data_IF_674650586162
#
_entry.id   IF_674650586162
#
_cell.length_a   1.000
_cell.length_b   1.000
_cell.length_c   1.000
_cell.angle_alpha   90.00
_cell.angle_beta   90.00
_cell.angle_gamma   90.00
#
_symmetry.space_group_name_H-M   'P 1'
#
loop_
_entity.id
_entity.type
_entity.pdbx_description
1 polymer ?
#
# COMPACT_ATOMS: atom_id res chain seq x y z
N UNK A 1 29.08 -32.39 13.65
CA UNK A 1 28.00 -31.57 13.88
C UNK A 1 27.06 -31.35 12.83
N UNK A 2 25.97 -32.17 12.33
CA UNK A 2 25.28 -32.62 11.28
C UNK A 2 24.29 -31.37 10.54
N UNK A 3 23.83 -30.88 9.51
CA UNK A 3 23.32 -30.06 8.93
C UNK A 3 21.90 -30.85 9.34
N UNK A 4 21.75 -32.04 9.43
CA UNK A 4 19.95 -32.46 10.83
C UNK A 4 19.59 -31.80 12.20
N UNK A 5 20.98 -31.71 12.48
CA UNK A 5 20.82 -31.19 13.91
C UNK A 5 20.66 -29.44 14.40
N UNK A 6 21.20 -29.09 12.68
CA UNK A 6 21.13 -27.04 12.80
C UNK A 6 19.45 -27.05 12.34
N UNK A 7 18.89 -28.02 11.00
CA UNK A 7 17.70 -27.77 10.90
C UNK A 7 16.34 -28.77 12.06
N UNK A 8 16.75 -29.21 12.35
CA UNK A 8 15.86 -30.10 13.82
C UNK A 8 15.98 -28.66 15.33
N UNK A 9 16.81 -28.01 15.62
CA UNK A 9 16.85 -26.78 16.28
C UNK A 9 16.40 -25.47 15.89
N UNK A 10 16.18 -25.26 14.31
CA UNK A 10 15.38 -24.40 13.70
C UNK A 10 14.21 -24.57 13.66
N UNK A 11 13.67 -25.91 13.62
CA UNK A 11 12.57 -26.49 13.40
C UNK A 11 11.59 -26.46 15.08
N UNK A 12 12.63 -26.75 15.96
CA UNK A 12 11.71 -26.41 17.36
C UNK A 12 12.15 -25.23 17.83
N UNK A 13 12.74 -24.38 17.15
CA UNK A 13 12.63 -22.90 17.80
C UNK A 13 11.95 -22.34 16.95
N UNK A 14 11.24 -22.63 15.52
CA UNK A 14 10.23 -22.03 15.05
C UNK A 14 8.87 -22.53 15.59
N UNK A 15 9.03 -24.10 16.25
CA UNK A 15 7.80 -24.52 17.16
C UNK A 15 7.05 -23.55 18.37
N UNK A 16 8.45 -23.54 18.80
CA UNK A 16 7.87 -22.44 20.09
C UNK A 16 7.64 -21.30 19.76
N UNK A 17 8.49 -20.43 19.17
CA UNK A 17 7.78 -19.78 18.64
C UNK A 17 6.95 -19.39 17.70
N UNK A 18 6.16 -20.38 17.80
CA UNK A 18 4.91 -20.02 17.25
C UNK A 18 3.74 -20.42 18.23
N UNK A 19 3.89 -21.17 19.26
CA UNK A 19 3.24 -21.52 20.37
C UNK A 19 3.65 -20.70 21.84
N UNK A 20 4.80 -19.54 21.84
CA UNK A 20 4.82 -18.45 22.33
C UNK A 20 3.69 -17.54 21.34
N UNK A 21 3.50 -17.75 20.27
CA UNK A 21 2.51 -16.63 19.68
C UNK A 21 1.32 -17.53 19.75
N UNK A 22 0.86 -18.27 20.03
CA UNK A 22 -0.83 -18.84 20.33
C UNK A 22 -1.05 -18.81 21.95
N UNK A 23 -0.04 -18.84 22.76
CA UNK A 23 -0.39 -19.07 24.04
C UNK A 23 -0.13 -17.23 24.59
N UNK A 24 0.06 -16.11 24.17
CA UNK A 24 0.09 -14.99 24.19
C UNK A 24 -1.19 -14.13 23.63
N UNK A 25 -1.83 -15.02 22.43
CA UNK A 25 -3.00 -14.65 22.12
C UNK A 25 -4.48 -14.88 23.08
N UNK A 26 -3.95 -15.89 23.82
CA UNK A 26 -4.63 -16.50 25.05
C UNK A 26 -5.17 -15.98 25.64
N UNK A 27 -3.97 -15.14 26.77
CA UNK A 27 -3.89 -15.16 28.11
C UNK A 27 -4.26 -13.52 28.61
N UNK A 28 -5.27 -12.67 27.78
CA UNK A 28 -5.40 -11.55 28.19
C UNK A 28 -6.56 -10.13 27.38
N UNK A 29 -8.12 -11.84 27.33
CA UNK A 29 -8.96 -11.53 27.33
C UNK A 29 -9.71 -11.49 28.05
N UNK A 30 -10.36 -10.95 29.30
CA UNK A 30 -10.85 -10.53 30.55
C UNK A 30 -12.25 -10.09 29.67
N UNK A 31 -13.71 -11.17 29.56
CA UNK A 31 -14.84 -11.00 29.95
C UNK A 31 -15.11 -10.44 28.88
N UNK A 32 -15.53 -10.35 27.76
CA UNK A 32 -16.04 -10.08 26.61
C UNK A 32 -17.53 -10.55 26.83
N UNK A 33 -18.68 -9.83 27.52
CA UNK A 33 -20.01 -10.50 27.22
C UNK A 33 -20.89 -10.22 26.24
N UNK A 34 -20.17 -10.12 24.88
CA UNK A 34 -20.78 -10.26 23.43
C UNK A 34 -21.38 -11.63 23.17
N UNK A 35 -22.26 -12.03 23.13
CA UNK A 35 -23.27 -12.97 23.41
C UNK A 35 -22.75 -13.96 22.29
N UNK A 36 -22.76 -15.53 22.19
CA UNK A 36 -22.10 -16.26 21.28
C UNK A 36 -23.04 -15.75 19.68
N UNK A 37 -24.68 -15.01 19.74
CA UNK A 37 -25.11 -14.56 18.78
C UNK A 37 -24.53 -13.25 18.12
N UNK A 38 -23.96 -12.49 18.91
CA UNK A 38 -22.92 -11.38 18.52
C UNK A 38 -21.96 -11.48 18.04
N UNK A 39 -21.03 -12.66 18.36
CA UNK A 39 -20.18 -13.03 17.76
C UNK A 39 -19.94 -13.41 16.27
N UNK A 40 -21.18 -14.07 16.56
CA UNK A 40 -21.36 -15.33 14.80
C UNK A 40 -22.53 -14.07 13.88
N UNK A 41 -22.89 -12.82 14.59
CA UNK A 41 -23.34 -11.94 13.17
C UNK A 41 -22.15 -11.17 13.02
N UNK A 42 -21.43 -10.70 13.51
CA UNK A 42 -19.74 -10.23 13.34
C UNK A 42 -19.53 -11.11 12.52
N UNK A 43 -19.39 -12.20 12.61
CA UNK A 43 -18.66 -12.99 11.38
C UNK A 43 -18.88 -12.87 10.47
N UNK A 44 -20.31 -13.40 10.32
CA UNK A 44 -20.94 -13.26 9.21
C UNK A 44 -20.94 -12.04 8.44
N UNK A 45 -21.38 -11.03 9.60
CA UNK A 45 -20.82 -9.81 8.21
C UNK A 45 -19.79 -9.10 8.06
N UNK A 46 -18.97 -10.15 8.20
CA UNK A 46 -17.13 -9.68 7.32
C UNK A 46 -17.32 -10.78 6.34
N UNK A 47 -18.31 -11.47 5.93
CA UNK A 47 -17.87 -12.45 4.71
C UNK A 47 -18.51 -11.37 3.77
N UNK A 48 -19.90 -10.55 4.01
CA UNK A 48 -20.58 -10.08 3.17
C UNK A 48 -19.96 -8.44 2.84
N UNK A 49 -19.03 -8.14 2.79
CA UNK A 49 -17.87 -7.21 2.71
C UNK A 49 -16.97 -7.14 1.62
N UNK A 50 -17.16 -6.61 0.54
CA UNK A 50 -16.46 -6.98 -1.29
C UNK A 50 -15.47 -7.19 -1.07
N UNK A 51 -14.67 -6.68 -0.08
CA UNK A 51 -13.13 -6.31 0.46
C UNK A 51 -12.47 -7.27 1.01
N UNK A 52 -13.46 -7.90 1.84
CA UNK A 52 -12.71 -9.22 2.22
C UNK A 52 -12.53 -10.82 1.23
N UNK A 53 -13.65 -10.56 0.35
CA UNK A 53 -13.21 -11.47 -1.16
C UNK A 53 -12.30 -10.93 -1.71
N UNK A 54 -12.29 -9.92 -1.80
CA UNK A 54 -11.38 -9.80 -2.99
C UNK A 54 -10.03 -9.58 -2.16
N UNK A 55 -9.35 -9.71 -0.96
CA UNK A 55 -7.80 -10.41 -0.63
C UNK A 55 -8.05 -11.49 -0.35
N UNK A 56 -9.09 -11.85 -0.49
CA UNK A 56 -8.79 -13.97 -0.60
C UNK A 56 -8.54 -13.86 -2.21
N UNK A 57 -9.09 -13.31 -3.23
CA UNK A 57 -8.76 -13.41 -5.07
C UNK A 57 -7.76 -13.08 -5.53
N UNK A 58 -7.28 -11.81 -5.06
CA UNK A 58 -6.18 -11.16 -5.27
C UNK A 58 -4.89 -11.82 -5.37
N UNK A 59 -4.42 -12.00 -3.72
CA UNK A 59 -3.04 -13.10 -3.80
C UNK A 59 -2.99 -14.19 -4.89
N UNK A 60 -3.53 -15.19 -5.43
CA UNK A 60 -3.19 -16.21 -6.14
C UNK A 60 -3.40 -15.90 -7.62
N UNK A 61 -3.58 -14.25 -7.71
CA UNK A 61 -4.55 -13.76 -9.38
C UNK A 61 -2.84 -13.11 -9.62
N UNK A 62 -2.22 -12.62 -8.42
CA UNK A 62 -0.81 -11.80 -8.39
C UNK A 62 0.42 -12.74 -8.31
N UNK A 63 0.30 -13.80 -7.88
CA UNK A 63 1.21 -15.30 -8.20
C UNK A 63 1.29 -15.30 -9.35
N UNK A 64 -0.20 -15.97 -10.13
CA UNK A 64 -0.17 -16.11 -11.44
C UNK A 64 0.43 -15.22 -12.38
N UNK A 65 0.24 -14.17 -11.98
CA UNK A 65 1.14 -12.28 -13.04
C UNK A 65 2.25 -12.61 -12.90
N UNK A 66 2.63 -12.68 -11.37
CA UNK A 66 4.20 -12.75 -11.18
C UNK A 66 4.98 -13.89 -11.69
N UNK A 67 4.62 -15.22 -11.90
CA UNK A 67 4.96 -16.18 -12.53
C UNK A 67 5.02 -16.19 -13.86
N UNK A 68 4.06 -15.67 -14.47
CA UNK A 68 3.91 -15.20 -16.05
C UNK A 68 4.71 -14.27 -16.29
N UNK A 69 4.46 -13.07 -15.64
CA UNK A 69 5.12 -12.05 -16.01
C UNK A 69 6.99 -11.90 -15.82
N UNK A 70 7.38 -13.05 -15.25
CA UNK A 70 8.71 -13.43 -14.68
C UNK A 70 8.99 -14.44 -16.13
N UNK A 71 8.38 -15.25 -16.51
CA UNK A 71 8.51 -16.05 -17.62
C UNK A 71 8.70 -15.18 -18.88
N UNK A 72 7.75 -14.15 -18.95
CA UNK A 72 7.86 -13.64 -20.33
C UNK A 72 8.98 -12.40 -20.20
N UNK A 73 8.62 -11.58 -18.93
CA UNK A 73 10.03 -10.50 -18.83
C UNK A 73 11.30 -11.30 -18.60
N UNK A 74 11.88 -12.04 -18.02
CA UNK A 74 13.17 -12.16 -17.49
C UNK A 74 13.51 -13.48 -18.72
N UNK A 75 12.81 -14.03 -19.25
CA UNK A 75 13.44 -15.34 -19.96
C UNK A 75 13.45 -14.94 -21.67
N UNK A 76 11.68 -14.36 -21.81
CA UNK A 76 10.90 -14.15 -23.24
C UNK A 76 11.88 -13.17 -24.00
N UNK A 77 11.50 -11.94 -23.14
CA UNK A 77 12.09 -10.80 -23.46
C UNK A 77 14.02 -10.76 -23.75
N UNK A 78 14.38 -10.80 -22.92
CA UNK A 78 16.02 -11.99 -23.05
C UNK A 78 16.68 -12.10 -24.04
N UNK A 79 15.40 -13.39 -24.50
CA UNK A 79 15.79 -14.54 -25.67
C UNK A 79 15.36 -13.22 -27.04
N UNK A 80 14.37 -12.69 -26.74
CA UNK A 80 14.08 -11.63 -28.47
C UNK A 80 15.23 -10.62 -28.52
N UNK A 81 15.48 -10.10 -27.44
CA UNK A 81 16.49 -9.47 -27.41
C UNK A 81 18.09 -9.83 -27.75
N UNK A 82 18.61 -10.91 -27.52
CA UNK A 82 19.63 -11.02 -27.84
C UNK A 82 19.64 -11.97 -29.41
N UNK A 83 18.58 -13.18 -29.38
CA UNK A 83 18.62 -13.95 -30.65
C UNK A 83 17.87 -13.46 -31.83
N UNK A 84 16.91 -12.51 -31.68
CA UNK A 84 15.93 -12.38 -32.84
C UNK A 84 16.32 -10.87 -33.43
N UNK A 85 16.84 -9.40 -32.13
CA UNK A 85 17.63 -8.28 -32.47
C UNK A 85 18.93 -8.55 -32.50
N UNK A 86 19.77 -9.32 -32.14
CA UNK A 86 21.01 -9.59 -32.38
C UNK A 86 21.78 -8.95 -31.18
N UNK A 87 21.04 -8.46 -29.97
CA UNK A 87 21.99 -6.87 -29.27
C UNK A 87 22.32 -8.00 -27.95
N UNK A 88 23.09 -8.64 -28.04
CA UNK A 88 23.36 -9.85 -26.26
C UNK A 88 23.75 -8.92 -25.18
N UNK A 89 24.35 -7.84 -25.31
CA UNK A 89 25.07 -7.00 -24.38
C UNK A 89 23.48 -6.12 -23.92
N UNK A 90 22.66 -5.60 -24.68
CA UNK A 90 21.76 -5.25 -24.28
C UNK A 90 20.43 -6.59 -23.60
N UNK A 91 20.70 -7.19 -23.90
CA UNK A 91 19.49 -8.63 -23.46
C UNK A 91 20.49 -8.60 -21.96
N UNK A 92 21.76 -8.93 -21.57
CA UNK A 92 22.36 -9.16 -20.71
C UNK A 92 22.36 -7.93 -20.02
N UNK A 93 22.29 -7.03 -19.92
CA UNK A 93 22.18 -5.78 -19.19
C UNK A 93 20.73 -5.28 -18.60
N UNK A 94 19.76 -6.05 -19.38
CA UNK A 94 17.95 -5.86 -19.49
C UNK A 94 17.95 -6.90 -18.08
N UNK A 95 18.49 -8.09 -18.15
CA UNK A 95 18.35 -9.47 -17.26
C UNK A 95 19.27 -9.00 -15.58
N UNK A 96 20.20 -8.39 -15.93
CA UNK A 96 20.77 -7.82 -14.91
C UNK A 96 20.16 -6.74 -13.74
N UNK A 97 19.08 -5.36 -14.79
CA UNK A 97 18.25 -4.93 -14.16
C UNK A 97 17.29 -5.13 -13.81
N UNK A 98 16.78 -6.24 -13.99
CA UNK A 98 15.30 -7.42 -13.95
C UNK A 98 16.02 -7.81 -12.53
N UNK A 99 17.02 -8.17 -12.70
CA UNK A 99 17.25 -9.15 -11.44
C UNK A 99 17.38 -8.27 -10.05
N UNK A 100 17.87 -7.57 -10.09
CA UNK A 100 18.53 -6.04 -8.94
C UNK A 100 16.99 -5.21 -8.86
N UNK A 101 16.51 -5.24 -9.49
CA UNK A 101 14.83 -4.51 -9.21
C UNK A 101 13.98 -5.70 -8.80
N UNK A 102 13.94 -6.72 -9.51
CA UNK A 102 13.09 -8.08 -8.73
C UNK A 102 13.53 -8.39 -7.24
N UNK A 103 14.95 -8.22 -7.21
CA UNK A 103 15.63 -8.47 -5.61
C UNK A 103 15.47 -6.87 -4.92
N UNK A 104 14.79 -6.19 -5.00
CA UNK A 104 15.05 -4.69 -4.23
C UNK A 104 13.22 -4.62 -4.04
N UNK A 105 12.15 -5.30 -5.07
CA UNK A 105 11.23 -5.42 -4.63
C UNK A 105 10.55 -6.41 -3.73
N UNK A 106 11.03 -7.52 -3.42
CA UNK A 106 11.42 -8.91 -2.69
C UNK A 106 12.04 -8.46 -1.12
N UNK A 107 13.15 -7.32 -1.14
CA UNK A 107 13.51 -7.07 -0.16
C UNK A 107 12.18 -5.78 0.45
N UNK A 108 12.05 -5.58 -0.45
CA UNK A 108 11.11 -4.25 0.28
C UNK A 108 9.65 -4.68 0.78
N UNK A 109 9.35 -5.91 0.14
CA UNK A 109 8.09 -6.79 0.39
C UNK A 109 8.50 -7.25 2.26
N UNK A 110 9.80 -7.77 1.57
CA UNK A 110 10.05 -8.32 3.29
C UNK A 110 10.37 -7.50 4.40
N UNK A 111 10.74 -6.33 4.43
CA UNK A 111 11.03 -5.37 5.46
C UNK A 111 9.33 -4.50 5.56
N UNK A 112 8.04 -4.40 4.84
CA UNK A 112 7.25 -4.14 4.88
C UNK A 112 6.40 -5.38 5.86
N UNK A 113 6.66 -6.44 5.62
CA UNK A 113 6.14 -7.91 6.49
C UNK A 113 5.91 -8.10 7.34
N UNK A 114 7.39 -7.75 7.55
CA UNK A 114 8.15 -8.45 8.87
C UNK A 114 8.61 -6.99 9.82
N UNK A 115 7.91 -5.54 9.31
CA UNK A 115 7.78 -4.73 10.31
C UNK A 115 6.95 -4.88 11.64
N UNK A 116 8.09 -5.09 12.76
CA UNK A 116 7.28 -4.84 13.75
C UNK A 116 6.14 -3.79 14.22
N UNK A 117 5.19 -3.79 14.47
CA UNK A 117 4.26 -2.46 14.60
C UNK A 117 4.22 -3.20 16.39
N UNK A 118 4.41 -2.98 17.64
CA UNK A 118 4.30 -2.66 18.43
C UNK A 118 4.65 -1.60 19.47
N UNK A 119 3.22 -1.57 20.35
CA UNK A 119 3.02 -0.60 21.59
C UNK A 119 3.73 -1.39 22.17
N UNK A 120 5.18 -1.06 22.78
CA UNK A 120 5.54 -1.42 24.27
C UNK A 120 5.41 -1.12 25.22
N UNK A 121 5.21 -1.79 26.06
CA UNK A 121 4.92 -1.80 27.92
C UNK A 121 3.83 -2.18 28.26
N UNK A 122 3.84 -1.68 29.88
CA UNK A 122 1.99 -2.09 30.05
C UNK A 122 1.27 -2.41 29.83
N UNK A 123 0.62 -1.24 28.94
CA UNK A 123 -0.57 -0.95 28.76
C UNK A 123 -1.13 0.71 29.01
N UNK A 124 -0.21 1.32 30.21
CA UNK A 124 -0.39 2.68 30.44
C UNK A 124 0.45 3.40 29.29
N UNK A 125 -0.39 4.97 29.57
CA UNK A 125 0.15 6.01 28.89
C UNK A 125 1.67 6.43 29.52
N UNK A 126 3.01 6.91 28.97
CA UNK A 126 4.00 7.04 29.53
C UNK A 126 4.07 8.27 30.56
N UNK A 127 5.08 8.12 31.62
CA UNK A 127 4.69 9.13 32.60
C UNK A 127 4.54 10.76 32.48
N UNK A 128 4.99 10.78 31.29
CA UNK A 128 5.03 12.64 30.66
C UNK A 128 3.68 12.59 30.19
N UNK A 129 2.80 11.75 30.12
CA UNK A 129 1.22 11.78 29.59
C UNK A 129 0.57 11.52 30.95
N UNK A 130 1.19 10.82 31.79
CA UNK A 130 -0.06 10.81 33.36
C UNK A 130 0.32 12.08 34.06
N UNK A 131 1.27 12.82 34.16
CA UNK A 131 1.72 13.90 34.56
C UNK A 131 1.16 14.93 33.76
N UNK A 132 0.92 15.05 32.56
CA UNK A 132 0.07 15.79 31.51
C UNK A 132 0.93 16.92 31.02
N UNK A 133 2.18 16.66 31.19
CA UNK A 133 3.98 17.49 30.45
C UNK A 133 3.68 17.72 28.99
N UNK A 134 3.25 16.88 28.49
CA UNK A 134 3.36 16.87 26.81
C UNK A 134 1.95 16.88 26.08
N UNK A 135 1.65 17.05 24.99
CA UNK A 135 0.75 16.95 23.90
C UNK A 135 -0.12 15.70 23.64
N UNK A 136 -1.40 14.91 23.71
CA UNK A 136 -1.35 13.98 24.15
C UNK A 136 -3.22 13.90 23.31
N UNK A 137 -3.20 12.97 22.71
CA UNK A 137 -4.47 12.51 22.37
C UNK A 137 -5.39 11.69 23.62
N UNK A 138 -6.79 12.82 23.45
CA UNK A 138 -7.50 12.43 24.96
C UNK A 138 -8.75 11.95 24.42
N UNK A 139 -9.69 11.84 25.85
CA UNK A 139 -11.27 11.78 25.57
C UNK A 139 -11.68 13.67 26.15
N UNK A 140 -12.94 13.41 25.61
CA UNK A 140 -13.66 14.96 26.50
C UNK A 140 -13.31 15.47 27.55
N UNK A 141 -13.38 14.40 28.65
CA UNK A 141 -13.06 14.56 30.02
C UNK A 141 -11.19 14.75 30.20
N UNK A 142 -10.97 14.65 29.07
CA UNK A 142 -9.12 15.10 29.81
C UNK A 142 -8.53 13.40 29.66
N UNK A 143 -9.40 12.52 30.08
CA UNK A 143 -8.33 11.31 29.91
C UNK A 143 -7.31 10.99 28.52
N UNK A 144 -6.40 10.49 29.01
CA UNK A 144 -5.83 9.45 28.10
C UNK A 144 -6.51 8.98 27.15
N UNK A 145 -6.31 8.77 26.03
CA UNK A 145 -6.93 8.48 24.77
C UNK A 145 -6.41 6.65 24.83
N UNK A 146 -7.51 5.80 25.40
CA UNK A 146 -7.94 3.77 25.41
C UNK A 146 -8.01 3.76 24.12
N UNK A 147 -7.99 2.27 23.98
CA UNK A 147 -7.87 1.57 22.67
C UNK A 147 -9.27 0.73 23.77
N UNK A 148 -10.42 0.76 22.71
CA UNK A 148 -11.79 0.02 23.39
C UNK A 148 -11.38 -1.80 23.13
N UNK A 149 -10.68 -2.06 22.23
CA UNK A 149 -10.61 -3.34 22.12
C UNK A 149 -8.90 -4.00 22.73
N UNK A 150 -7.83 -3.22 22.70
CA UNK A 150 -6.87 -3.62 23.22
C UNK A 150 -7.05 -3.64 24.61
N UNK A 151 -7.72 -2.61 25.40
CA UNK A 151 -7.19 -2.21 26.63
C UNK A 151 -6.28 -1.38 26.74
N UNK A 152 -5.47 -1.07 26.09
CA UNK A 152 -4.34 0.15 25.98
C UNK A 152 -4.27 1.42 25.70
N UNK A 153 -3.03 2.00 25.92
CA UNK A 153 -3.09 3.46 25.66
C UNK A 153 -3.29 3.32 24.45
N UNK A 154 -3.54 4.16 23.76
CA UNK A 154 -3.53 4.56 22.56
C UNK A 154 -2.74 5.84 22.02
N UNK A 155 -1.44 5.69 21.61
CA UNK A 155 -0.56 6.86 21.01
C UNK A 155 -0.95 8.11 19.96
N UNK A 156 -0.82 9.26 19.94
CA UNK A 156 -1.22 9.68 19.14
C UNK A 156 -1.07 9.37 17.95
N UNK A 157 -1.56 9.74 16.90
CA UNK A 157 -2.02 9.10 15.37
C UNK A 157 -2.24 7.01 15.30
N UNK A 158 -1.48 6.41 16.58
CA UNK A 158 -2.10 5.14 16.51
C UNK A 158 -3.80 4.71 16.03
N UNK A 159 -3.69 3.81 15.98
CA UNK A 159 -5.29 3.15 15.59
C UNK A 159 -4.97 1.59 15.35
N UNK A 160 -5.98 1.16 16.23
CA UNK A 160 -6.83 -0.58 16.03
C UNK A 160 -6.72 -0.81 14.82
N UNK A 161 -6.00 -1.61 14.42
CA UNK A 161 -6.64 -2.61 12.81
C UNK A 161 -7.05 -3.92 13.35
N UNK A 162 -8.70 -3.70 12.93
CA UNK A 162 -9.14 -4.92 12.95
C UNK A 162 -8.66 -6.30 12.14
N UNK A 163 -8.02 -6.00 11.26
CA UNK A 163 -7.35 -7.45 10.48
C UNK A 163 -6.41 -7.86 10.63
N UNK A 164 -5.46 -7.09 12.03
CA UNK A 164 -4.22 -7.36 12.57
C UNK A 164 -4.75 -8.34 13.93
N UNK A 165 -5.83 -7.32 14.94
CA UNK A 165 -5.92 -7.24 16.10
C UNK A 165 -5.44 -6.56 17.05
N UNK A 166 -4.32 -5.78 16.50
CA UNK A 166 -3.50 -4.95 17.48
C UNK A 166 -3.44 -3.68 16.92
N UNK A 167 -3.11 -2.77 18.13
CA UNK A 167 -2.93 -1.06 18.00
C UNK A 167 -1.42 -0.67 17.11
N UNK A 168 -1.77 -0.03 16.03
CA UNK A 168 -0.78 -0.27 15.33
C UNK A 168 0.20 1.44 15.49
N UNK A 169 0.69 1.85 15.89
CA UNK A 169 1.75 3.07 15.74
C UNK A 169 1.73 3.82 14.68
N UNK A 170 1.32 5.25 14.47
CA UNK A 170 1.59 5.85 13.39
C UNK A 170 0.64 5.26 12.02
N UNK A 171 -0.17 4.61 12.32
CA UNK A 171 -0.93 3.43 11.36
C UNK A 171 -1.68 4.26 10.16
N UNK A 172 -1.51 3.73 9.10
CA UNK A 172 -1.78 4.23 7.51
C UNK A 172 -3.28 3.64 7.22
N UNK A 173 -2.84 2.35 6.66
CA UNK A 173 -3.87 1.37 6.65
C UNK A 173 -3.49 -0.05 6.24
N UNK A 174 -4.58 -0.68 6.28
CA UNK A 174 -4.15 -2.33 6.18
C UNK A 174 -3.93 -2.40 4.71
N UNK A 175 -2.62 -3.10 4.45
CA UNK A 175 -2.76 -3.43 2.77
C UNK A 175 -2.92 -5.04 2.66
N UNK A 176 -4.48 -5.27 1.87
CA UNK A 176 -4.16 -6.72 1.94
C UNK A 176 -3.42 -7.60 0.56
N UNK A 177 -2.56 -6.58 0.04
CA UNK A 177 -1.42 -7.26 -0.65
C UNK A 177 -0.61 -7.85 -0.47
N UNK A 178 0.03 -6.87 0.98
CA UNK A 178 1.22 -7.33 1.69
C UNK A 178 0.77 -8.06 3.11
N UNK A 179 -0.38 -7.99 3.16
CA UNK A 179 -0.69 -9.15 4.25
C UNK A 179 -0.47 -8.32 5.18
N UNK A 180 -0.32 -7.25 5.92
CA UNK A 180 0.55 -6.43 6.76
C UNK A 180 -0.44 -4.69 6.86
N UNK A 181 0.06 -4.31 8.27
CA UNK A 181 -0.57 -2.98 8.21
C UNK A 181 0.41 -1.29 7.22
N UNK A 182 0.58 -0.68 6.90
CA UNK A 182 1.35 0.02 6.37
C UNK A 182 1.25 1.79 7.67
N UNK A 183 2.45 1.57 7.58
CA UNK A 183 2.57 2.54 9.23
C UNK A 183 3.65 3.44 9.26
N UNK A 184 4.10 4.40 9.89
CA UNK A 184 4.92 4.94 10.02
C UNK A 184 6.60 4.42 9.53
N UNK A 185 6.45 3.13 10.57
CA UNK A 185 7.79 2.73 10.37
C UNK A 185 8.03 1.58 8.82
N UNK A 186 6.78 1.57 8.40
CA UNK A 186 6.91 0.51 7.13
C UNK A 186 6.56 1.30 5.77
N UNK A 187 5.92 2.75 5.94
CA UNK A 187 5.65 3.66 5.14
C UNK A 187 6.31 3.94 3.75
N UNK A 188 8.17 4.05 4.71
CA UNK A 188 9.13 3.77 3.64
C UNK A 188 8.98 2.94 2.92
N UNK A 189 9.75 1.90 3.25
CA UNK A 189 9.93 0.48 2.65
C UNK A 189 8.89 0.03 1.51
N UNK A 190 7.21 0.38 2.05
CA UNK A 190 6.31 0.50 1.08
C UNK A 190 6.49 1.46 -0.08
N UNK A 191 6.61 2.68 -0.03
CA UNK A 191 7.14 3.47 -0.84
C UNK A 191 8.06 3.11 -2.23
N UNK A 192 9.14 2.72 -1.38
CA UNK A 192 10.29 1.67 -2.25
C UNK A 192 9.91 0.56 -2.98
N UNK A 193 9.26 -0.01 -2.61
CA UNK A 193 8.75 -1.11 -3.21
C UNK A 193 7.51 -0.91 -4.22
N UNK A 194 6.70 0.77 -4.12
CA UNK A 194 5.72 0.63 -5.05
C UNK A 194 6.75 1.43 -6.30
N UNK A 195 7.67 2.26 -6.22
CA UNK A 195 8.74 2.68 -7.44
C UNK A 195 9.63 2.09 -7.63
N UNK A 196 9.58 0.89 -7.20
CA UNK A 196 11.02 -0.68 -7.36
C UNK A 196 10.08 -1.45 -8.51
N UNK A 197 8.51 -1.87 -7.89
CA UNK A 197 7.35 -2.26 -8.50
C UNK A 197 7.24 -1.89 -10.16
N UNK A 198 7.01 -0.80 -9.94
CA UNK A 198 6.66 0.33 -11.68
C UNK A 198 7.64 0.24 -12.44
N UNK A 199 8.92 0.67 -11.51
CA UNK A 199 10.21 0.14 -12.73
C UNK A 199 10.53 -1.11 -13.42
N UNK A 200 10.07 -1.99 -12.70
CA UNK A 200 10.38 -3.75 -12.66
C UNK A 200 9.46 -3.68 -14.43
N UNK A 201 8.30 -3.40 -14.03
CA UNK A 201 7.12 -3.53 -14.57
C UNK A 201 7.21 -2.81 -15.57
N UNK A 202 7.70 -1.84 -15.76
CA UNK A 202 8.11 -0.42 -16.56
C UNK A 202 9.21 -1.07 -17.80
N UNK A 203 9.93 -1.49 -17.48
CA UNK A 203 11.27 -2.15 -18.13
C UNK A 203 10.98 -3.44 -18.94
N UNK A 204 10.31 -4.33 -18.36
CA UNK A 204 9.67 -5.40 -18.80
C UNK A 204 8.42 -5.38 -19.52
N UNK A 205 7.79 -4.20 -20.06
CA UNK A 205 6.75 -4.46 -21.33
C UNK A 205 6.89 -3.45 -22.13
N UNK A 206 8.20 -2.88 -21.89
CA UNK A 206 9.06 -1.57 -22.68
C UNK A 206 8.60 -2.17 -24.39
N UNK A 207 10.10 -3.29 -23.93
CA UNK A 207 10.76 -4.13 -25.37
C UNK A 207 9.29 -5.05 -26.05
N UNK A 208 8.22 -5.14 -25.18
CA UNK A 208 7.37 -5.97 -25.81
C UNK A 208 6.41 -5.25 -26.56
N UNK A 209 6.02 -4.27 -26.33
CA UNK A 209 5.08 -3.51 -26.72
C UNK A 209 4.87 -3.74 -28.23
N UNK A 210 5.95 -3.27 -29.17
CA UNK A 210 5.71 -3.44 -30.45
C UNK A 210 5.47 -4.87 -31.26
N UNK A 211 6.08 -6.10 -30.59
CA UNK A 211 5.61 -7.35 -30.61
C UNK A 211 4.13 -7.62 -30.30
N UNK A 212 3.70 -7.01 -29.46
CA UNK A 212 2.22 -7.59 -29.17
C UNK A 212 1.60 -6.97 -29.95
N UNK A 213 1.90 -5.31 -30.07
CA UNK A 213 1.10 -4.70 -30.98
C UNK A 213 0.69 -5.13 -32.78
N UNK A 214 1.81 -5.89 -32.97
CA UNK A 214 2.06 -6.70 -34.08
C UNK A 214 1.40 -8.19 -34.09
N UNK A 215 1.05 -8.29 -32.81
CA UNK A 215 0.63 -10.11 -32.69
C UNK A 215 -1.27 -9.51 -32.83
N UNK A 216 -1.30 -8.30 -32.04
CA UNK A 216 -2.83 -7.85 -31.85
C UNK A 216 -3.34 -7.58 -33.62
N UNK A 217 -2.76 -7.07 -33.78
CA UNK A 217 -3.24 -6.59 -35.45
C UNK A 217 -3.31 -7.86 -36.08
N UNK A 218 -2.35 -8.85 -36.24
CA UNK A 218 -2.49 -10.10 -36.71
C UNK A 218 -3.96 -10.73 -36.41
N UNK A 219 -3.60 -11.08 -35.19
CA UNK A 219 -5.21 -11.30 -34.57
C UNK A 219 -6.30 -10.56 -34.86
N UNK A 220 -6.89 -8.86 -35.44
CA UNK A 220 -7.52 -8.63 -35.41
C UNK A 220 -7.97 -8.49 -37.35
N UNK A 221 -7.06 -8.82 -37.36
CA UNK A 221 -6.96 -9.34 -39.02
C UNK A 221 -7.48 -10.57 -39.60
N UNK A 222 -7.74 -11.49 -38.67
CA UNK A 222 -8.09 -12.91 -38.95
C UNK A 222 -9.24 -12.62 -38.25
N UNK A 223 -9.84 -11.84 -36.79
CA UNK A 223 -11.13 -11.26 -36.55
C UNK A 223 -11.86 -11.35 -38.08
N UNK A 224 -11.65 -10.40 -38.96
CA UNK A 224 -12.22 -9.81 -40.52
C UNK A 224 -12.23 -10.85 -41.45
N UNK A 225 -11.46 -11.55 -41.68
CA UNK A 225 -11.18 -12.37 -42.89
C UNK A 225 -11.22 -13.67 -42.93
N UNK A 226 -11.31 -14.28 -41.71
CA UNK A 226 -11.51 -16.06 -41.55
C UNK A 226 -13.36 -16.03 -41.91
N UNK A 227 -13.61 -16.17 -42.35
CA UNK A 227 -14.93 -17.44 -42.72
C UNK A 227 -15.22 -18.25 -41.68
N UNK A 228 -14.17 -19.10 -40.93
CA UNK A 228 -14.59 -20.01 -40.09
C UNK A 228 -15.08 -19.01 -38.66
N UNK A 229 -14.72 -17.98 -38.34
CA UNK A 229 -15.01 -16.65 -37.54
C UNK A 229 -16.17 -16.30 -37.87
N UNK A 230 -16.32 -16.02 -39.06
CA UNK A 230 -17.58 -15.29 -39.47
C UNK A 230 -18.51 -16.25 -39.30
N UNK A 231 -18.76 -17.74 -39.52
CA UNK A 231 -20.18 -18.52 -39.28
C UNK A 231 -20.21 -19.08 -37.61
N UNK A 232 -18.67 -18.90 -37.38
CA UNK A 232 -18.61 -19.23 -35.85
C UNK A 232 -19.17 -18.15 -34.91
N UNK A 233 -19.13 -17.01 -35.11
CA UNK A 233 -19.42 -16.27 -33.91
C UNK A 233 -20.14 -15.03 -34.50
N UNK A 234 -19.84 -13.93 -35.80
CA UNK A 234 -20.20 -13.44 -36.22
C UNK A 234 -21.74 -13.45 -36.82
N UNK A 235 -22.19 -14.12 -37.59
CA UNK A 235 -23.26 -14.42 -37.85
C UNK A 235 -24.25 -14.31 -36.94
N UNK A 236 -23.80 -15.01 -35.57
CA UNK A 236 -24.72 -16.14 -34.77
C UNK A 236 -25.38 -14.97 -34.35
N UNK A 237 -26.55 -14.37 -34.05
CA UNK A 237 -27.66 -13.78 -33.07
C UNK A 237 -27.01 -14.22 -31.38
N UNK A 238 -26.61 -15.58 -31.03
CA UNK A 238 -26.14 -15.39 -29.80
C UNK A 238 -24.99 -14.34 -29.51
N UNK A 239 -23.97 -14.02 -30.34
CA UNK A 239 -22.70 -13.44 -30.31
C UNK A 239 -23.35 -11.81 -29.63
N UNK A 240 -24.42 -11.17 -29.78
CA UNK A 240 -25.00 -10.17 -29.23
C UNK A 240 -25.15 -10.28 -27.55
N UNK A 241 -25.01 -11.58 -26.87
CA UNK A 241 -25.51 -11.67 -25.75
C UNK A 241 -24.53 -10.47 -24.95
N UNK A 242 -25.34 -9.71 -24.41
CA UNK A 242 -24.25 -8.57 -23.47
C UNK A 242 -23.57 -7.31 -24.61
N UNK A 243 -24.65 -7.13 -25.51
CA UNK A 243 -24.77 -5.81 -26.50
C UNK A 243 -22.89 -5.88 -26.88
N UNK A 244 -22.80 -4.90 -27.65
CA UNK A 244 -21.72 -4.48 -28.60
C UNK A 244 -20.58 -5.26 -27.82
N UNK A 245 -19.75 -4.29 -26.96
CA UNK A 245 -19.03 -4.65 -26.21
C UNK A 245 -18.47 -6.14 -25.52
N UNK A 246 -18.85 -6.95 -25.53
CA UNK A 246 -19.13 -8.48 -25.20
C UNK A 246 -18.64 -8.91 -26.44
N UNK A 247 -19.65 -8.55 -27.43
CA UNK A 247 -19.61 -9.08 -29.16
C UNK A 247 -18.07 -9.28 -29.73
N UNK A 248 -17.70 -7.96 -29.71
CA UNK A 248 -15.98 -7.80 -29.93
C UNK A 248 -15.21 -8.21 -28.94
N UNK A 249 -15.34 -8.43 -27.86
CA UNK A 249 -14.05 -9.12 -26.49
C UNK A 249 -14.30 -10.73 -27.08
N UNK A 250 -15.37 -11.16 -27.29
CA UNK A 250 -15.86 -12.50 -27.49
C UNK A 250 -14.98 -13.07 -29.10
N UNK A 251 -15.29 -12.09 -29.91
CA UNK A 251 -14.86 -12.11 -31.53
C UNK A 251 -12.95 -12.18 -31.12
N UNK A 252 -12.52 -11.53 -30.81
CA UNK A 252 -11.01 -11.25 -30.43
C UNK A 252 -10.44 -12.81 -30.31
N UNK A 253 -11.23 -13.08 -28.68
CA UNK A 253 -10.91 -14.33 -27.56
C UNK A 253 -11.01 -14.93 -29.03
N UNK A 254 -12.33 -15.88 -29.77
CA UNK A 254 -11.92 -16.80 -30.67
C UNK A 254 -11.26 -16.68 -31.14
N UNK A 255 -10.60 -15.30 -32.09
CA UNK A 255 -9.51 -14.78 -33.21
C UNK A 255 -8.40 -15.79 -32.80
N UNK A 256 -7.56 -15.25 -31.65
CA UNK A 256 -6.31 -15.94 -30.41
C UNK A 256 -6.78 -17.62 -31.40
N UNK A 257 -8.09 -18.26 -31.09
CA UNK A 257 -7.80 -19.38 -30.98
C UNK A 257 -7.63 -20.38 -32.60
N UNK A 258 -8.90 -19.10 -33.14
CA UNK A 258 -8.62 -19.57 -34.90
C UNK A 258 -7.31 -19.50 -35.26
N UNK A 259 -6.32 -18.09 -35.23
CA UNK A 259 -5.21 -18.19 -35.39
C UNK A 259 -4.09 -19.36 -34.98
N UNK A 260 -4.17 -19.54 -33.71
CA UNK A 260 -3.55 -20.54 -33.29
C UNK A 260 -3.38 -22.28 -33.80
N UNK A 261 -4.93 -22.03 -34.16
CA UNK A 261 -4.91 -23.65 -35.14
C UNK A 261 -4.71 -23.42 -36.71
N UNK A 262 -4.56 -21.96 -37.46
CA UNK A 262 -3.92 -22.03 -38.89
C UNK A 262 -2.93 -21.81 -39.00
N UNK A 263 -2.21 -22.59 -39.96
CA UNK A 263 -0.72 -22.07 -40.15
C UNK A 263 -0.38 -20.73 -40.63
N UNK A 264 0.26 -20.11 -39.73
CA UNK A 264 0.77 -18.84 -39.91
C UNK A 264 2.52 -18.40 -39.93
N UNK A 265 3.46 -18.10 -40.68
CA UNK A 265 4.36 -17.44 -40.68
C UNK A 265 4.69 -16.93 -39.10
N UNK A 266 5.49 -17.40 -38.66
CA UNK A 266 5.80 -16.52 -36.90
C UNK A 266 6.49 -15.31 -37.12
N UNK A 267 5.88 -14.38 -35.90
CA UNK A 267 6.01 -12.85 -35.82
C UNK A 267 7.90 -12.84 -36.05
N UNK A 268 8.44 -13.58 -35.23
CA UNK A 268 9.87 -13.02 -34.95
C UNK A 268 10.79 -14.55 -35.79
N UNK A 269 11.88 -13.98 -36.55
CA UNK A 269 13.10 -14.77 -37.00
C UNK A 269 14.02 -14.69 -36.32
N UNK A 270 14.88 -15.91 -35.86
CA UNK A 270 15.89 -16.04 -35.29
C UNK A 270 16.94 -15.51 -36.07
N UNK A 271 17.91 -14.92 -35.89
CA UNK A 271 19.25 -14.89 -36.41
C UNK A 271 20.19 -15.85 -36.29
N UNK A 272 20.90 -16.27 -37.03
CA UNK A 272 21.78 -17.30 -37.41
C UNK A 272 21.35 -18.88 -36.70
N UNK A 273 20.63 -19.00 -36.91
CA UNK A 273 20.27 -20.75 -36.64
C UNK A 273 19.69 -21.47 -38.16
N UNK A 274 19.47 -22.57 -38.47
CA UNK A 274 19.07 -23.03 -39.18
C UNK A 274 18.28 -24.01 -39.36
N UNK A 275 17.76 -24.45 -38.19
CA UNK A 275 16.96 -25.40 -37.73
C UNK A 275 15.23 -24.52 -37.45
N UNK A 276 14.58 -24.93 -38.05
CA UNK A 276 13.02 -24.33 -38.19
C UNK A 276 12.13 -24.90 -36.92
N UNK A 277 13.04 -25.80 -36.62
CA UNK A 277 11.79 -26.25 -35.36
C UNK A 277 12.56 -25.69 -33.69
N UNK A 278 13.51 -24.59 -33.46
CA UNK A 278 14.06 -23.89 -33.18
C UNK A 278 13.68 -22.53 -32.42
N UNK A 279 12.60 -22.97 -31.41
CA UNK A 279 11.83 -21.35 -30.78
C UNK A 279 12.38 -20.91 -29.61
N UNK A 280 12.91 -20.18 -29.71
CA UNK A 280 13.54 -19.79 -27.99
C UNK A 280 12.67 -19.04 -27.26
N UNK A 281 11.62 -18.25 -28.71
CA UNK A 281 10.59 -17.09 -27.58
C UNK A 281 9.14 -17.35 -28.21
N UNK A 282 8.93 -18.88 -27.59
CA UNK A 282 7.58 -19.67 -27.60
C UNK A 282 6.09 -18.48 -27.68
N UNK A 283 6.49 -17.96 -26.38
CA UNK A 283 5.34 -16.91 -26.21
C UNK A 283 4.97 -15.91 -26.94
N UNK A 284 6.09 -15.58 -27.64
CA UNK A 284 6.20 -14.02 -28.76
C UNK A 284 6.48 -14.19 -29.77
N UNK A 285 6.59 -15.25 -30.47
CA UNK A 285 6.61 -16.14 -31.82
C UNK A 285 5.56 -15.99 -32.42
N UNK A 286 4.57 -16.39 -31.83
CA UNK A 286 3.02 -16.67 -32.23
C UNK A 286 2.32 -15.55 -31.58
N UNK A 287 0.74 -14.95 -31.89
CA UNK A 287 -0.23 -14.21 -31.39
C UNK A 287 -0.65 -15.29 -30.05
N UNK A 288 -0.62 -15.48 -28.70
CA UNK A 288 -1.43 -15.92 -27.74
C UNK A 288 -1.85 -15.06 -27.06
N UNK A 289 -3.00 -15.47 -26.49
CA UNK A 289 -3.84 -14.28 -25.36
C UNK A 289 -2.99 -14.24 -24.07
N UNK A 290 -2.38 -15.00 -23.94
CA UNK A 290 -1.44 -14.90 -22.28
C UNK A 290 -0.42 -14.09 -22.32
N UNK A 291 0.13 -13.64 -23.10
CA UNK A 291 0.89 -12.50 -23.02
C UNK A 291 0.24 -11.34 -23.06
N UNK A 292 -0.53 -11.01 -24.06
CA UNK A 292 -1.78 -9.80 -24.52
C UNK A 292 -2.05 -9.49 -22.75
N UNK A 293 -2.60 -10.59 -22.13
CA UNK A 293 -3.62 -10.44 -20.63
C UNK A 293 -2.59 -9.85 -19.89
N UNK A 294 -1.52 -10.69 -19.62
CA UNK A 294 -0.35 -10.40 -18.73
C UNK A 294 -0.05 -8.74 -19.40
N UNK A 295 0.66 -8.45 -20.06
CA UNK A 295 1.06 -7.34 -20.69
C UNK A 295 -0.50 -5.71 -20.57
N UNK A 296 -1.45 -6.29 -20.46
CA UNK A 296 -2.44 -5.17 -20.73
C UNK A 296 -2.63 -5.29 -18.71
N UNK A 297 -2.86 -6.56 -18.01
CA UNK A 297 -2.69 -6.42 -16.94
C UNK A 297 -1.48 -5.90 -15.80
N UNK A 298 -0.40 -6.02 -16.32
CA UNK A 298 0.69 -5.75 -15.78
C UNK A 298 0.88 -3.94 -15.90
N UNK A 299 0.25 -3.01 -17.48
CA UNK A 299 -0.50 -1.93 -17.76
C UNK A 299 -1.26 -1.44 -16.63
N UNK A 300 -1.81 -1.66 -16.20
CA UNK A 300 -3.33 -1.60 -15.01
C UNK A 300 -2.32 -1.40 -14.09
N UNK A 301 -1.85 -2.46 -13.65
CA UNK A 301 -0.78 -2.09 -12.15
C UNK A 301 0.43 -1.33 -11.84
N UNK A 302 0.42 -0.94 -12.78
CA UNK A 302 1.80 0.04 -13.58
C UNK A 302 0.61 1.68 -13.13
N UNK A 303 -0.10 1.52 -13.76
CA UNK A 303 -0.79 2.64 -13.60
C UNK A 303 -1.59 3.23 -12.12
N UNK A 304 -1.82 2.01 -11.45
CA UNK A 304 -2.42 2.06 -10.28
C UNK A 304 -1.14 2.05 -9.10
N UNK A 305 -0.04 1.52 -9.36
CA UNK A 305 1.22 2.02 -8.91
C UNK A 305 1.45 3.32 -8.57
N UNK A 306 1.31 3.84 -9.73
CA UNK A 306 2.01 5.32 -10.54
C UNK A 306 0.71 6.64 -9.45
N UNK A 307 0.11 6.15 -9.77
CA UNK A 307 -1.39 6.80 -8.93
C UNK A 307 -1.39 6.67 -7.29
N UNK A 308 -1.16 5.39 -6.96
CA UNK A 308 -0.19 5.49 -4.99
C UNK A 308 0.98 5.95 -5.00
N UNK A 309 1.80 6.19 -5.67
CA UNK A 309 2.93 6.78 -5.46
C UNK A 309 2.66 8.57 -5.83
N UNK A 310 1.61 8.93 -6.12
CA UNK A 310 1.65 10.44 -6.20
C UNK A 310 0.46 10.52 -5.29
N UNK A 311 0.00 9.78 -4.84
CA UNK A 311 -1.10 10.12 -4.05
C UNK A 311 -0.16 10.31 -2.67
N UNK A 312 0.33 9.10 -2.09
CA UNK A 312 1.83 9.52 -0.56
C UNK A 312 2.45 10.46 -1.00
N UNK A 313 3.40 10.91 -2.57
CA UNK A 313 3.48 12.02 -2.34
C UNK A 313 2.89 13.56 -1.78
N UNK A 314 1.42 13.51 -2.41
CA UNK A 314 0.62 14.69 -2.40
C UNK A 314 0.41 14.59 -1.17
N UNK A 315 0.02 13.64 -0.29
CA UNK A 315 -0.33 13.72 0.99
C UNK A 315 0.75 14.18 2.11
N UNK A 316 1.91 13.22 2.02
CA UNK A 316 2.96 13.56 2.54
C UNK A 316 3.20 15.24 2.61
N UNK A 317 3.48 15.65 1.12
CA UNK A 317 3.75 16.98 1.20
C UNK A 317 2.67 18.04 2.19
N UNK A 318 1.59 17.62 2.52
CA UNK A 318 0.44 18.04 3.11
C UNK A 318 0.69 17.41 4.79
N UNK A 319 1.38 16.72 5.12
CA UNK A 319 1.56 16.34 6.56
C UNK A 319 0.03 15.20 6.85
N UNK A 320 -0.65 15.37 5.95
CA UNK A 320 -1.53 14.18 5.77
C UNK A 320 -1.21 12.70 5.84
N UNK A 321 -1.89 11.61 6.50
CA UNK A 321 -2.15 10.57 6.11
C UNK A 321 -3.29 9.98 5.84
N UNK A 322 -3.45 8.91 5.38
CA UNK A 322 -4.69 8.49 4.79
C UNK A 322 -5.63 8.19 5.29
N UNK A 323 -5.80 8.16 6.75
CA UNK A 323 -7.01 8.09 7.95
C UNK A 323 -7.17 10.17 8.00
N UNK A 324 -6.05 10.90 7.80
CA UNK A 324 -6.41 12.01 8.15
C UNK A 324 -7.41 12.64 6.98
N UNK A 325 -7.18 12.07 5.53
CA UNK A 325 -7.56 12.18 4.20
C UNK A 325 -8.93 11.66 4.65
N UNK A 326 -9.76 10.27 4.92
CA UNK A 326 -10.25 9.77 5.57
C UNK A 326 -11.72 10.47 6.63
N UNK A 327 -10.70 11.00 7.15
CA UNK A 327 -11.35 11.97 8.29
C UNK A 327 -12.05 13.20 7.94
N UNK A 328 -11.12 13.76 6.86
CA UNK A 328 -11.61 14.89 6.42
C UNK A 328 -12.68 15.08 5.45
N UNK A 329 -13.05 14.16 4.89
CA UNK A 329 -13.76 14.05 3.78
C UNK A 329 -15.01 13.87 4.27
N UNK A 330 -15.11 12.56 5.48
CA UNK A 330 -16.40 12.50 6.07
C UNK A 330 -16.85 13.38 6.91
N UNK A 331 -16.02 14.51 7.54
CA UNK A 331 -16.65 15.81 8.20
C UNK A 331 -16.95 16.96 7.04
N UNK A 332 -16.80 16.68 5.78
CA UNK A 332 -17.36 17.53 4.75
C UNK A 332 -18.42 16.78 3.90
N UNK A 333 -18.43 15.47 3.90
CA UNK A 333 -19.77 15.09 3.62
C UNK A 333 -21.02 14.86 4.87
N UNK A 334 -20.55 15.74 6.12
CA UNK A 334 -21.55 16.09 7.05
C UNK A 334 -22.34 17.03 6.90
N UNK A 335 -21.36 18.17 6.63
CA UNK A 335 -21.74 19.14 6.33
C UNK A 335 -22.91 19.38 5.36
N UNK A 336 -22.94 18.23 4.78
CA UNK A 336 -23.95 18.00 3.68
C UNK A 336 -25.09 17.32 4.09
N UNK A 337 -25.28 16.05 4.95
CA UNK A 337 -25.64 15.33 5.56
C UNK A 337 -26.00 15.27 7.11
N UNK A 338 -27.56 15.35 7.09
CA UNK A 338 -28.29 15.49 8.50
C UNK A 338 -27.75 13.96 9.54
N UNK A 339 -27.23 13.34 9.22
CA UNK A 339 -26.48 12.60 10.41
C UNK A 339 -25.71 12.86 10.84
N UNK A 340 -26.09 13.04 12.51
CA UNK A 340 -25.52 13.77 13.67
C UNK A 340 -24.84 12.66 14.74
N UNK A 341 -24.49 11.39 13.87
CA UNK A 341 -24.15 10.44 15.33
C UNK A 341 -22.31 10.41 15.13
N UNK A 342 -21.41 10.82 13.89
CA UNK A 342 -20.35 10.80 14.53
C UNK A 342 -19.63 11.84 14.49
N UNK A 343 -18.73 12.03 15.62
CA UNK A 343 -18.00 13.56 15.87
C UNK A 343 -16.86 12.75 15.14
N UNK A 344 -16.05 13.54 14.21
CA UNK A 344 -14.89 13.47 13.34
C UNK A 344 -14.38 13.75 14.30
N UNK A 345 -14.02 15.14 15.53
CA UNK A 345 -12.96 16.01 16.15
C UNK A 345 -12.14 15.13 16.91
N UNK A 346 -10.46 15.43 17.25
CA UNK A 346 -9.46 15.02 17.87
C UNK A 346 -9.83 15.91 19.35
N UNK A 347 -9.57 15.45 20.26
CA UNK A 347 -9.49 15.91 21.55
C UNK A 347 -8.51 15.86 22.28
N UNK A 348 -7.67 17.15 22.12
CA UNK A 348 -5.92 17.07 22.59
C UNK A 348 -5.90 17.77 23.52
N UNK A 349 -5.17 17.31 24.51
CA UNK A 349 -4.56 18.01 26.28
C UNK A 349 -3.43 19.04 25.64
N UNK A 350 -3.23 20.19 25.89
CA UNK A 350 -2.57 21.03 25.90
C UNK A 350 -1.95 21.59 26.99
N UNK A 351 -0.19 20.66 27.56
CA UNK A 351 0.02 21.70 28.66
C UNK A 351 -0.03 23.10 28.78
N UNK A 352 -0.01 23.85 29.78
CA UNK A 352 0.21 25.02 30.12
C UNK A 352 1.39 25.65 29.86
N UNK A 353 1.26 27.27 29.12
CA UNK A 353 2.73 27.31 28.63
C UNK A 353 3.85 27.24 29.29
N UNK A 354 4.77 26.81 29.18
CA UNK A 354 6.05 26.79 30.28
C UNK A 354 6.61 28.73 30.61
N UNK A 355 6.69 28.68 31.69
CA UNK A 355 6.48 30.29 32.57
C UNK A 355 7.83 30.69 32.28
N UNK A 356 8.92 30.41 31.88
CA UNK A 356 10.23 30.67 31.34
C UNK A 356 11.18 30.30 29.78
N UNK A 357 11.10 30.47 28.81
CA UNK A 357 11.83 30.99 28.08
C UNK A 357 12.04 32.34 27.05
N UNK A 358 12.37 33.21 27.69
CA UNK A 358 12.32 34.22 27.12
C UNK A 358 13.99 34.50 27.22
N UNK A 359 14.46 34.53 25.79
CA UNK A 359 15.74 34.47 25.70
C UNK A 359 15.77 34.58 23.93
N UNK A 360 15.57 35.99 23.77
CA UNK A 360 16.21 36.84 22.67
C UNK A 360 14.91 36.79 21.35
N UNK A 361 14.35 38.55 21.28
CA UNK A 361 13.55 39.40 20.49
C UNK A 361 12.19 38.98 20.74
N UNK A 362 11.32 39.73 21.44
CA UNK A 362 10.38 40.99 20.86
C UNK A 362 9.75 41.61 21.97
N UNK A 363 9.71 42.28 22.18
CA UNK A 363 8.57 43.73 22.02
C UNK A 363 7.62 43.50 23.44
N UNK A 364 7.93 43.94 24.29
CA UNK A 364 6.35 44.32 25.35
C UNK A 364 5.28 44.60 25.26
N UNK A 365 4.29 43.88 24.62
CA UNK A 365 2.85 44.45 24.42
C UNK A 365 2.61 44.03 26.05
N UNK A 366 2.06 45.21 26.69
CA UNK A 366 1.05 45.35 27.73
C UNK A 366 -0.29 44.84 27.34
N UNK A 367 -0.71 43.40 28.01
CA UNK A 367 -2.21 43.28 28.03
C UNK A 367 -1.70 41.67 28.27
N UNK A 368 -0.99 41.24 28.89
CA UNK A 368 -0.62 39.22 28.91
C UNK A 368 -1.79 39.27 30.23
N UNK A 369 -2.79 38.21 30.29
CA UNK A 369 -3.84 37.88 30.67
C UNK A 369 -2.92 36.64 31.21
N UNK A 370 -2.60 36.34 32.86
CA UNK A 370 -1.85 35.26 33.50
C UNK A 370 -2.06 33.92 32.39
N UNK A 371 -1.32 33.01 31.85
CA UNK A 371 -1.25 31.95 31.03
C UNK A 371 -1.99 30.86 32.51
N UNK A 372 -3.16 29.52 31.46
CA UNK A 372 -3.66 28.95 32.82
C UNK A 372 -2.80 28.01 33.57
N UNK A 373 -3.28 28.58 34.76
CA UNK A 373 -2.92 27.23 35.60
C UNK A 373 -2.46 25.90 35.50
N UNK A 374 -3.70 25.26 34.89
CA UNK A 374 -4.09 24.29 34.40
C UNK A 374 -3.59 24.11 33.05
N UNK A 375 -3.66 22.59 32.24
CA UNK A 375 -4.02 22.50 30.58
C UNK A 375 -5.01 22.45 30.32
N UNK A 376 -5.28 22.61 29.08
CA UNK A 376 -6.25 22.83 28.37
C UNK A 376 -6.58 21.76 27.40
N UNK A 377 -7.99 21.20 27.53
CA UNK A 377 -8.08 20.50 26.30
C UNK A 377 -8.80 21.05 24.98
N UNK A 378 -8.49 20.81 23.86
CA UNK A 378 -9.04 21.29 22.86
C UNK A 378 -9.86 20.67 21.57
N UNK A 379 -10.87 20.66 21.03
CA UNK A 379 -11.49 19.99 19.78
C UNK A 379 -11.22 20.37 18.98
N UNK A 380 -10.34 20.02 18.36
CA UNK A 380 -9.83 19.91 16.58
C UNK A 380 -10.21 19.59 15.48
N UNK A 381 -10.61 20.17 14.84
CA UNK A 381 -11.54 20.18 14.02
C UNK A 381 -10.89 19.12 12.63
N UNK A 382 -11.43 18.20 11.94
CA UNK A 382 -10.80 17.51 10.81
C UNK A 382 -9.49 18.37 10.22
N UNK A 383 -9.87 19.54 9.42
CA UNK A 383 -9.28 20.23 8.41
C UNK A 383 -8.31 21.56 9.08
N UNK A 384 -7.96 21.44 10.25
CA UNK A 384 -7.12 22.30 11.18
C UNK A 384 -5.74 21.43 10.36
N UNK A 385 -4.26 21.58 10.43
CA UNK A 385 -3.21 21.05 9.83
C UNK A 385 -2.06 20.98 10.66
N UNK A 386 -3.07 20.13 11.63
CA UNK A 386 -1.94 20.12 12.98
C UNK A 386 -0.55 19.15 13.06
N UNK A 387 -0.49 18.12 12.24
CA UNK A 387 0.63 17.42 11.91
C UNK A 387 1.44 18.06 10.59
N UNK A 388 0.95 19.24 10.03
CA UNK A 388 1.67 19.65 8.71
C UNK A 388 2.91 20.39 9.35
N UNK A 389 3.66 20.09 9.24
CA UNK A 389 5.49 20.90 9.37
C UNK A 389 6.07 21.58 7.69
N UNK A 390 5.20 21.24 6.77
CA UNK A 390 5.20 22.02 5.44
C UNK A 390 5.59 21.32 5.13
N UNK A 391 6.11 21.55 3.52
CA UNK A 391 5.94 20.08 2.64
C UNK A 391 7.44 19.33 2.43
N UNK A 392 8.61 20.47 2.77
CA UNK A 392 9.77 19.80 3.06
C UNK A 392 10.10 19.03 4.11
N UNK A 393 9.72 19.65 4.94
CA UNK A 393 9.86 18.92 6.73
C UNK A 393 9.25 17.58 6.72
N UNK A 394 7.73 17.57 5.95
CA UNK A 394 6.71 16.09 5.95
C UNK A 394 7.56 14.92 5.00
N UNK A 395 8.02 15.42 3.99
CA UNK A 395 8.94 14.31 2.84
C UNK A 395 10.64 14.21 3.47
N UNK A 396 10.81 14.86 4.29
CA UNK A 396 12.20 14.69 5.12
C UNK A 396 11.66 13.69 5.77
N UNK A 397 10.47 13.61 6.71
CA UNK A 397 10.01 13.19 7.91
C UNK A 397 9.84 11.70 6.98
N UNK A 398 9.14 11.42 5.56
CA UNK A 398 8.86 10.30 5.75
C UNK A 398 10.29 9.70 4.73
N UNK A 399 10.91 10.34 3.86
CA UNK A 399 11.93 9.95 3.16
C UNK A 399 13.10 9.64 3.75
N UNK A 400 13.71 10.44 4.14
CA UNK A 400 14.80 11.41 5.29
C UNK A 400 14.64 12.25 4.93
N UNK A 401 16.19 12.63 4.80
CA UNK A 401 16.90 14.34 4.58
C UNK A 401 17.40 14.17 3.78
N UNK A 402 18.37 13.11 3.36
CA UNK A 402 19.36 13.28 2.35
C UNK A 402 18.82 12.62 1.37
N UNK A 403 18.30 13.19 0.16
CA UNK A 403 17.87 12.50 -1.27
C UNK A 403 18.60 11.06 -1.43
N UNK A 404 19.58 10.86 -0.99
CA UNK A 404 20.06 9.26 -1.52
C UNK A 404 19.81 8.45 -0.01
N UNK A 405 19.14 8.83 0.73
CA UNK A 405 17.81 8.00 1.91
C UNK A 405 16.69 7.63 1.54
N UNK A 406 16.30 8.18 0.13
CA UNK A 406 15.14 7.94 -0.28
C UNK A 406 15.16 7.38 -0.95
N UNK A 407 16.12 6.44 -1.70
CA UNK A 407 16.10 4.84 -2.03
C UNK A 407 16.24 3.56 -1.26
N UNK A 408 16.83 4.18 0.08
CA UNK A 408 17.12 2.79 1.33
C UNK A 408 16.17 2.60 1.94
N UNK A 409 15.21 1.27 1.55
CA UNK A 409 14.40 0.83 2.16
C UNK A 409 14.28 0.51 3.62
N UNK A 410 15.59 0.13 4.17
CA UNK A 410 15.85 -0.13 5.41
C UNK A 410 16.27 1.07 6.58
N UNK A 411 16.06 2.26 5.62
CA UNK A 411 16.38 3.34 6.41
C UNK A 411 15.13 3.28 7.22
N UNK A 412 14.74 3.34 8.25
CA UNK A 412 12.97 3.72 8.76
C UNK A 412 13.04 5.23 7.83
N UNK A 413 11.62 5.96 8.13
CA UNK A 413 10.90 7.29 8.68
C UNK A 413 11.44 7.60 9.46
N UNK A 414 11.95 9.09 9.63
CA UNK A 414 11.74 9.76 10.99
C UNK A 414 10.46 9.70 11.98
N UNK A 415 10.89 9.21 13.35
CA UNK A 415 9.59 8.89 14.02
C UNK A 415 9.24 10.43 14.78
N UNK A 416 8.53 11.10 14.49
CA UNK A 416 8.32 12.45 15.14
C UNK A 416 7.61 12.59 16.21
N UNK A 417 8.12 12.10 17.56
CA UNK A 417 7.18 12.00 18.80
C UNK A 417 7.46 13.09 19.83
N UNK A 418 6.26 13.06 20.43
CA UNK A 418 5.97 13.75 21.55
C UNK A 418 5.73 15.36 20.86
N UNK A 419 6.08 16.59 21.35
CA UNK A 419 5.32 17.59 21.02
C UNK A 419 5.78 18.07 19.78
N UNK A 420 6.79 17.86 19.29
CA UNK A 420 7.57 17.97 17.66
C UNK A 420 7.18 17.63 16.56
N UNK A 421 6.06 16.76 16.60
CA UNK A 421 4.95 16.13 15.92
C UNK A 421 3.65 17.34 15.25
N UNK A 422 3.33 17.82 16.35
CA UNK A 422 3.06 18.93 15.91
C UNK A 422 2.98 20.83 15.59
N UNK A 423 2.20 20.89 14.46
CA UNK A 423 2.61 22.27 14.40
C UNK A 423 2.63 23.46 14.57
N UNK A 424 3.62 24.38 15.44
CA UNK A 424 4.09 24.84 15.99
C UNK A 424 2.76 25.97 16.29
N UNK A 425 2.78 26.52 15.13
CA UNK A 425 1.74 27.56 14.60
C UNK A 425 0.58 27.21 14.74
N UNK A 426 -0.13 26.09 14.26
CA UNK A 426 -1.24 25.31 14.61
C UNK A 426 -1.66 25.46 16.72
N UNK A 427 -0.69 24.78 17.10
CA UNK A 427 -0.59 25.09 18.54
C UNK A 427 -0.53 26.35 19.05
N UNK A 428 0.21 27.28 18.82
CA UNK A 428 -0.20 28.74 18.91
C UNK A 428 -1.10 28.99 18.74
N UNK A 429 -2.24 28.92 17.77
CA UNK A 429 -3.71 29.58 17.44
C UNK A 429 -4.56 28.89 18.29
N UNK A 430 -4.47 27.38 18.45
CA UNK A 430 -5.28 26.65 19.34
C UNK A 430 -5.36 27.22 20.57
N UNK A 431 -3.95 27.47 21.20
CA UNK A 431 -4.12 28.16 22.94
C UNK A 431 -4.68 29.60 22.62
N UNK A 432 -4.06 30.08 22.08
CA UNK A 432 -5.27 31.74 21.69
C UNK A 432 -6.38 31.47 22.13
N UNK A 433 -6.91 30.82 21.21
CA UNK A 433 -8.87 29.89 20.62
C UNK A 433 -9.78 29.98 22.15
N UNK A 434 -8.28 29.23 23.05
CA UNK A 434 -8.83 28.18 24.31
C UNK A 434 -8.77 29.66 25.03
N UNK A 435 -7.55 30.62 25.55
CA UNK A 435 -7.84 31.35 25.80
C UNK A 435 -8.89 32.44 26.17
N UNK A 436 -9.38 32.65 24.45
CA UNK A 436 -10.82 33.42 24.57
C UNK A 436 -11.75 33.02 24.28
N UNK A 437 -12.06 31.93 24.65
CA UNK A 437 -13.26 30.83 25.07
C UNK A 437 -12.89 30.01 26.49
N UNK A 438 -13.33 30.95 26.97
CA UNK A 438 -13.47 30.59 28.93
C UNK A 438 -14.69 29.29 29.28
#
# INVERSE_FOLDING_TARGET
MTLEHAASRALVAAQESTRLIDTQTQVHAPGNTDSASARRRRARSRWTRPNVILGKLIPPLLIVLAYKGYALGMVQTANYLALVRGRHSVARMYQLQFIVLLSVVILCFGLVRFASHRIDGDGEPPIEVQQRKVIFECNSDGKAKMCNQCKRWRPVKARHCNDCGVCIPGFDHHCPFMDACIAIESIKPFFCFLVAAVLLIGISIIPLLPIIYEALMRVLETTWDSVELRERWWDRKLSWIGGPVTRYAYGIFIAYRVYGSSSHPPLLRVQGHQDPTYDPCPLLSSPHFGPLLVVVTAVFVMLVGIAMITTIILNARQGLSAVQVERIRRHRARSSSKSKTYNPRIYIYLPPAPRNQTSSLSVLVEGEQNPPEEGVIIAVDPEEPLFDLGASKNLEALLGQKWWEWGMPWRRSRIVEGDEMFNPKVITQLREKARKQP
#
